data_IF_757221148148
#
_entry.id   IF_757221148148
#
_cell.length_a   1.000
_cell.length_b   1.000
_cell.length_c   1.000
_cell.angle_alpha   90.00
_cell.angle_beta   90.00
_cell.angle_gamma   90.00
#
_symmetry.space_group_name_H-M   'P 1'
#
loop_
_entity.id
_entity.type
_entity.pdbx_description
1 polymer ?
#
# COMPACT_ATOMS: atom_id res chain seq x y z
N UNK A 1 13.62 15.46 22.86
CA UNK A 1 14.04 15.73 21.78
C UNK A 1 14.07 17.12 21.64
N UNK A 2 15.50 16.99 21.12
CA UNK A 2 15.88 18.62 20.53
C UNK A 2 15.86 18.77 18.91
N UNK A 3 14.88 20.25 18.49
CA UNK A 3 15.19 20.67 16.99
C UNK A 3 16.18 20.75 16.65
N UNK A 4 16.11 20.04 15.53
CA UNK A 4 17.89 19.98 14.30
C UNK A 4 17.90 21.13 14.14
N UNK A 5 19.42 21.83 13.88
CA UNK A 5 19.58 23.34 13.81
C UNK A 5 21.46 22.92 13.56
N UNK A 6 21.69 23.70 12.38
CA UNK A 6 22.97 23.76 11.63
C UNK A 6 24.01 24.48 12.87
N UNK A 7 22.99 25.02 13.47
CA UNK A 7 24.42 25.54 14.66
C UNK A 7 24.70 24.41 16.01
N UNK A 8 23.55 23.45 15.85
CA UNK A 8 23.66 22.74 16.91
C UNK A 8 24.55 21.47 17.04
N UNK A 9 24.87 21.39 15.34
CA UNK A 9 25.16 20.15 14.68
C UNK A 9 24.66 18.80 14.96
N UNK A 10 23.44 18.93 14.50
CA UNK A 10 22.97 17.67 15.36
C UNK A 10 21.13 17.11 13.97
N UNK A 11 22.25 18.14 12.73
CA UNK A 11 21.38 17.63 11.35
C UNK A 11 21.59 16.62 11.27
N UNK A 12 20.71 16.00 10.60
CA UNK A 12 21.20 14.77 9.31
C UNK A 12 21.45 15.03 8.33
N UNK A 13 22.25 14.21 7.45
CA UNK A 13 22.67 14.38 5.82
C UNK A 13 21.64 13.64 5.14
N UNK A 14 20.77 14.61 4.42
CA UNK A 14 19.85 13.66 3.33
C UNK A 14 20.65 12.92 2.68
N UNK A 15 21.86 13.51 2.00
CA UNK A 15 21.89 12.74 1.08
C UNK A 15 23.28 11.64 1.16
N UNK A 16 23.54 11.23 2.36
CA UNK A 16 24.09 9.95 3.55
C UNK A 16 22.53 8.98 3.14
N UNK A 17 21.45 9.27 3.66
CA UNK A 17 20.52 8.66 4.10
C UNK A 17 19.85 8.34 3.06
N UNK A 18 19.49 8.74 1.94
CA UNK A 18 19.43 8.96 0.91
C UNK A 18 20.34 7.37 -0.50
N UNK A 19 21.37 7.43 0.38
CA UNK A 19 22.70 6.95 -0.60
C UNK A 19 22.77 5.27 -0.08
N UNK A 20 22.14 5.25 1.32
CA UNK A 20 21.80 4.13 2.11
C UNK A 20 20.54 3.32 1.93
N UNK A 21 20.00 4.14 2.06
CA UNK A 21 18.14 3.57 2.20
C UNK A 21 17.57 3.88 1.05
N UNK A 22 17.86 4.53 0.27
CA UNK A 22 17.04 5.16 -0.66
C UNK A 22 16.11 5.92 -0.67
N UNK A 23 15.51 7.17 -1.33
CA UNK A 23 14.31 8.16 -1.21
C UNK A 23 13.33 7.45 -1.03
N UNK A 24 12.91 6.35 -1.68
CA UNK A 24 11.13 5.58 -1.11
C UNK A 24 11.19 5.83 0.29
N UNK A 25 12.47 4.84 0.77
CA UNK A 25 12.55 4.66 2.22
C UNK A 25 12.49 5.64 2.92
N UNK A 26 12.89 7.04 2.44
CA UNK A 26 12.83 8.19 3.40
C UNK A 26 11.91 8.29 3.09
N UNK A 27 11.27 8.71 2.34
CA UNK A 27 10.02 9.24 1.85
C UNK A 27 8.58 8.64 2.99
N UNK A 28 8.87 7.28 2.94
CA UNK A 28 7.81 6.31 3.61
C UNK A 28 8.12 7.15 5.39
N UNK A 29 9.27 7.22 5.78
CA UNK A 29 10.04 6.85 7.42
C UNK A 29 9.02 8.51 7.70
N UNK A 30 9.21 9.47 6.78
CA UNK A 30 8.49 10.95 7.21
C UNK A 30 7.42 11.04 7.02
N UNK A 31 6.85 10.29 6.32
CA UNK A 31 5.28 10.33 5.75
C UNK A 31 4.23 9.35 6.51
N UNK A 32 4.99 8.19 7.87
CA UNK A 32 4.32 7.03 8.52
C UNK A 32 3.95 7.39 10.12
N UNK A 33 5.22 8.57 10.24
CA UNK A 33 4.97 8.50 11.58
C UNK A 33 4.12 9.27 12.11
N UNK A 34 3.93 10.43 11.89
CA UNK A 34 3.17 11.54 12.02
C UNK A 34 2.20 12.30 11.05
N UNK A 35 1.16 12.84 11.31
CA UNK A 35 -0.28 13.65 10.63
C UNK A 35 1.27 14.96 10.37
N UNK A 36 1.02 15.56 9.03
CA UNK A 36 1.60 16.42 8.45
C UNK A 36 2.40 18.17 9.55
N UNK A 37 1.28 18.28 10.60
CA UNK A 37 1.16 19.25 11.37
C UNK A 37 1.97 19.15 12.74
N UNK A 38 2.71 17.63 12.34
CA UNK A 38 3.16 17.41 13.85
C UNK A 38 4.50 17.05 13.17
N UNK A 39 5.74 17.13 14.28
CA UNK A 39 6.78 17.08 14.19
C UNK A 39 7.41 15.61 14.00
N UNK A 40 8.19 15.50 13.59
CA UNK A 40 8.68 13.86 12.55
C UNK A 40 10.07 13.64 14.20
N UNK A 41 9.95 12.88 15.01
CA UNK A 41 11.21 12.40 15.27
C UNK A 41 11.82 11.54 14.64
N UNK A 42 13.48 11.72 14.05
CA UNK A 42 14.31 11.35 13.44
C UNK A 42 14.79 9.75 14.61
N UNK A 43 14.56 8.71 13.92
CA UNK A 43 14.74 7.15 14.51
C UNK A 43 15.75 6.10 13.24
N UNK A 44 16.86 6.16 13.46
CA UNK A 44 17.15 5.19 12.78
C UNK A 44 16.66 3.53 12.50
N UNK A 45 15.97 2.82 13.89
CA UNK A 45 15.20 1.85 13.59
C UNK A 45 14.58 2.42 12.84
N UNK A 46 14.06 3.23 12.60
CA UNK A 46 12.39 4.30 12.01
C UNK A 46 12.86 3.91 10.16
N UNK A 47 13.33 4.55 9.67
CA UNK A 47 13.98 4.43 8.50
C UNK A 47 14.52 2.66 8.56
N UNK A 48 15.20 2.03 9.33
CA UNK A 48 15.22 0.91 8.68
C UNK A 48 14.59 0.07 8.17
N UNK A 49 13.36 0.02 9.17
CA UNK A 49 12.45 -0.97 9.27
C UNK A 49 11.56 -0.03 7.69
N UNK A 50 11.17 1.33 7.57
CA UNK A 50 10.91 1.53 6.28
C UNK A 50 11.37 1.07 4.70
N UNK A 51 12.95 0.96 5.09
CA UNK A 51 13.55 0.17 4.50
C UNK A 51 13.39 -0.99 3.89
N UNK A 52 13.36 -2.12 5.04
CA UNK A 52 12.84 -3.38 5.02
C UNK A 52 10.96 -3.60 4.39
N UNK A 53 10.47 -2.85 4.51
CA UNK A 53 9.01 -2.54 3.92
C UNK A 53 9.38 -2.36 2.04
N UNK A 54 9.68 -1.44 2.05
CA UNK A 54 10.34 -1.45 0.37
C UNK A 54 10.93 -2.03 0.00
N UNK A 55 11.93 -2.98 0.62
CA UNK A 55 12.21 -4.48 0.50
C UNK A 55 11.18 -5.78 0.32
N UNK A 56 10.73 -5.72 1.08
CA UNK A 56 9.05 -6.43 1.08
C UNK A 56 7.83 -6.15 -0.11
N UNK A 57 8.04 -5.20 -0.22
CA UNK A 57 7.19 -4.98 -1.58
C UNK A 57 7.90 -5.15 -2.73
N UNK A 58 9.36 -4.85 -2.70
CA UNK A 58 9.74 -5.50 -4.21
C UNK A 58 9.66 -7.23 -4.12
N UNK A 59 9.72 -7.99 -3.46
CA UNK A 59 9.68 -9.09 -3.28
C UNK A 59 8.11 -9.82 -3.48
N UNK A 60 7.45 -8.69 -3.17
CA UNK A 60 5.53 -8.91 -3.58
C UNK A 60 5.68 -8.69 -5.36
N UNK A 61 6.29 -7.62 -5.30
CA UNK A 61 6.18 -7.18 -6.87
C UNK A 61 6.67 -8.59 -7.96
N UNK A 62 7.85 -9.46 -7.38
CA UNK A 62 8.36 -10.59 -7.89
C UNK A 62 7.39 -11.44 -8.33
N UNK A 63 6.76 -11.77 -6.97
CA UNK A 63 5.70 -12.92 -6.95
C UNK A 63 4.69 -13.01 -7.49
N UNK A 64 4.33 -11.19 -7.79
CA UNK A 64 3.25 -10.88 -8.81
C UNK A 64 3.34 -11.23 -10.51
N UNK A 65 4.37 -11.16 -10.46
CA UNK A 65 4.81 -11.06 -11.86
C UNK A 65 5.49 -12.82 -12.36
N UNK A 66 5.58 -13.26 -11.28
CA UNK A 66 5.40 -14.96 -11.60
C UNK A 66 4.07 -15.32 -11.68
N UNK A 67 3.27 -15.04 -10.54
CA UNK A 67 1.86 -15.33 -11.16
C UNK A 67 1.16 -14.80 -12.40
N UNK A 68 1.14 -13.18 -12.89
CA UNK A 68 1.03 -13.07 -14.23
C UNK A 68 1.59 -14.17 -14.93
N UNK A 69 2.84 -14.58 -15.24
CA UNK A 69 3.31 -15.48 -16.48
C UNK A 69 2.43 -16.71 -16.50
N UNK A 70 1.54 -17.07 -15.17
CA UNK A 70 0.99 -18.78 -14.81
C UNK A 70 -0.31 -18.92 -15.88
N UNK A 71 -1.12 -17.48 -15.51
CA UNK A 71 -1.93 -18.04 -16.60
C UNK A 71 -3.17 -18.88 -15.76
N UNK A 72 -4.32 -18.06 -14.77
CA UNK A 72 -5.45 -18.75 -14.50
C UNK A 72 -6.80 -18.38 -14.94
N UNK A 73 -7.16 -18.64 -16.21
CA UNK A 73 -8.02 -18.06 -17.13
C UNK A 73 -9.95 -18.78 -15.75
N UNK A 74 -9.63 -19.58 -15.24
CA UNK A 74 -11.13 -19.71 -14.63
C UNK A 74 -11.58 -18.92 -12.92
N UNK A 75 -10.28 -18.34 -12.90
CA UNK A 75 -10.48 -17.44 -11.28
C UNK A 75 -10.62 -15.85 -11.84
N UNK A 76 -11.75 -15.66 -11.72
CA UNK A 76 -12.12 -13.82 -12.23
C UNK A 76 -11.26 -13.29 -11.06
N UNK A 77 -11.42 -13.41 -9.81
CA UNK A 77 -10.44 -12.69 -9.13
C UNK A 77 -11.18 -11.61 -8.11
N UNK A 78 -12.87 -11.98 -7.98
CA UNK A 78 -13.77 -10.78 -7.48
C UNK A 78 -13.22 -10.01 -5.96
N UNK A 79 -12.43 -10.25 -5.13
CA UNK A 79 -11.74 -10.48 -4.18
C UNK A 79 -10.51 -9.57 -4.35
N UNK A 80 -10.16 -9.61 -5.68
CA UNK A 80 -9.13 -8.75 -5.42
C UNK A 80 -9.25 -7.53 -6.38
N UNK A 81 -10.31 -7.65 -7.09
CA UNK A 81 -11.07 -6.54 -7.52
C UNK A 81 -11.41 -5.74 -7.02
N UNK A 82 -12.86 -6.42 -5.74
CA UNK A 82 -12.92 -5.75 -4.35
C UNK A 82 -12.46 -4.70 -3.76
N UNK A 83 -11.23 -5.80 -3.30
CA UNK A 83 -10.11 -5.48 -3.02
C UNK A 83 -9.50 -3.32 -3.87
N UNK A 84 -9.26 -4.23 -4.67
CA UNK A 84 -8.58 -2.46 -5.50
C UNK A 84 -9.52 -1.30 -5.27
N UNK A 85 -10.48 -1.45 -5.60
CA UNK A 85 -11.57 -0.42 -5.83
C UNK A 85 -11.76 -0.01 -4.09
N UNK A 86 -11.87 -0.84 -3.28
CA UNK A 86 -11.76 0.18 -1.92
C UNK A 86 -10.54 0.59 -1.24
N UNK A 87 -9.02 -0.19 -1.89
CA UNK A 87 -8.02 0.64 -1.61
C UNK A 87 -7.76 1.61 -2.32
N UNK A 88 -8.61 2.22 -4.39
CA UNK A 88 -8.01 3.41 -4.42
C UNK A 88 -9.37 4.57 -3.52
N UNK A 89 -10.28 4.00 -3.13
CA UNK A 89 -10.84 4.51 -2.88
C UNK A 89 -10.32 5.23 -1.22
N UNK A 90 -10.02 4.75 -0.47
CA UNK A 90 -9.27 4.72 0.78
C UNK A 90 -7.96 5.62 0.29
N UNK A 91 -7.24 5.62 -0.45
CA UNK A 91 -5.85 6.35 -0.49
C UNK A 91 -6.29 7.83 -1.04
N UNK A 92 -7.64 7.52 -2.33
CA UNK A 92 -7.97 8.87 -2.78
C UNK A 92 -8.24 9.94 -1.66
N UNK A 93 -9.29 9.60 -0.73
CA UNK A 93 -10.02 9.99 0.59
C UNK A 93 -8.70 10.77 1.36
N UNK A 94 -7.30 9.83 1.39
CA UNK A 94 -6.37 10.20 2.35
C UNK A 94 -5.73 11.19 1.72
N UNK A 95 -5.20 11.31 0.85
CA UNK A 95 -4.52 11.92 -0.46
C UNK A 95 -5.42 13.54 0.08
N UNK A 96 -6.42 13.95 -0.29
CA UNK A 96 -7.38 14.98 0.06
C UNK A 96 -7.32 15.65 0.99
N UNK A 97 -7.25 14.75 2.25
CA UNK A 97 -7.02 14.66 3.61
C UNK A 97 -5.89 15.09 4.29
N UNK A 98 -5.08 15.15 3.48
CA UNK A 98 -3.35 14.56 3.64
C UNK A 98 -3.13 13.81 5.17
N UNK A 99 -4.12 12.76 5.41
CA UNK A 99 -3.73 11.91 6.00
C UNK A 99 -2.60 10.54 5.59
N UNK A 100 -1.70 11.28 5.27
CA UNK A 100 -0.50 10.28 4.80
C UNK A 100 0.24 9.12 5.87
N UNK A 101 -0.02 9.64 6.85
CA UNK A 101 0.42 8.10 8.23
C UNK A 101 -0.80 7.13 7.86
N UNK A 102 -2.23 7.32 7.15
CA UNK A 102 -3.26 6.89 6.86
C UNK A 102 -2.70 6.00 5.88
N UNK A 103 -2.17 6.54 4.96
CA UNK A 103 -2.02 6.05 3.25
C UNK A 103 -0.72 4.77 3.83
N UNK A 104 0.18 5.30 4.42
CA UNK A 104 1.38 4.03 4.55
C UNK A 104 0.39 3.17 5.50
N UNK A 105 -0.35 2.75 6.50
CA UNK A 105 -1.00 2.37 7.21
C UNK A 105 -1.73 1.18 5.83
N UNK A 106 -2.53 1.65 4.91
CA UNK A 106 -3.23 1.29 3.59
C UNK A 106 -2.29 0.30 2.82
N UNK A 107 -1.04 0.64 3.00
CA UNK A 107 -0.24 0.18 2.36
C UNK A 107 0.87 -1.35 2.70
N UNK A 108 0.55 -1.29 3.97
CA UNK A 108 0.62 -2.61 5.01
C UNK A 108 -0.52 -3.65 4.68
N UNK A 109 -1.98 -2.78 4.78
CA UNK A 109 -2.75 -3.53 4.59
C UNK A 109 -2.86 -4.46 3.19
N UNK A 110 -2.35 -3.48 1.95
CA UNK A 110 -2.65 -4.05 0.61
C UNK A 110 -1.34 -5.00 0.83
N UNK A 111 -0.01 -5.07 1.49
CA UNK A 111 0.92 -5.84 1.23
C UNK A 111 0.39 -7.32 1.63
N UNK A 112 -0.05 -7.09 2.74
CA UNK A 112 -0.62 -8.25 3.59
C UNK A 112 -2.02 -9.06 2.88
N UNK A 113 -2.49 -8.28 2.65
CA UNK A 113 -3.79 -8.91 1.73
C UNK A 113 -2.97 -9.48 -0.06
N UNK A 114 -2.43 -8.75 -0.68
CA UNK A 114 -1.76 -9.44 -1.91
C UNK A 114 -0.88 -10.54 -1.62
N UNK A 115 0.25 -10.76 -0.30
CA UNK A 115 1.04 -11.63 0.21
C UNK A 115 0.13 -12.94 0.05
N UNK A 116 -1.34 -12.77 0.50
CA UNK A 116 -2.06 -14.20 0.79
C UNK A 116 -2.80 -14.40 -0.65
N UNK A 117 -3.40 -13.27 -1.26
CA UNK A 117 -4.02 -13.59 -2.36
C UNK A 117 -3.73 -14.23 -3.63
N UNK A 118 -2.59 -13.74 -4.24
CA UNK A 118 -2.05 -13.61 -5.47
C UNK A 118 -1.26 -15.21 -5.40
N UNK A 119 -1.41 -16.05 -4.09
CA UNK A 119 -1.23 -17.31 -4.68
C UNK A 119 -2.08 -18.22 -5.10
N UNK A 120 -3.53 -17.24 -4.89
CA UNK A 120 -4.50 -18.47 -5.34
C UNK A 120 -4.58 -18.16 -7.15
N UNK A 121 -3.82 -17.89 -7.64
CA UNK A 121 -3.84 -17.53 -8.89
C UNK A 121 -4.89 -17.07 -9.58
N UNK A 122 -5.20 -16.09 -10.19
CA UNK A 122 -5.95 -15.39 -11.09
C UNK A 122 -5.71 -15.17 -12.51
N UNK A 123 -6.78 -14.90 -13.48
CA UNK A 123 -6.59 -14.72 -14.60
C UNK A 123 -6.18 -13.55 -14.99
N UNK A 124 -4.85 -13.84 -16.19
CA UNK A 124 -3.92 -12.87 -15.78
C UNK A 124 -4.04 -11.47 -16.14
N UNK A 125 -4.90 -11.36 -17.09
CA UNK A 125 -5.30 -9.57 -17.38
C UNK A 125 -6.49 -8.62 -16.08
N UNK A 126 -6.61 -9.69 -15.55
CA UNK A 126 -7.23 -9.71 -13.88
C UNK A 126 -6.55 -8.83 -12.81
N UNK A 127 -5.24 -9.90 -12.89
CA UNK A 127 -3.79 -9.76 -11.91
C UNK A 127 -3.70 -8.42 -12.25
N UNK A 128 -2.84 -7.82 -13.90
CA UNK A 128 -2.13 -6.94 -14.25
C UNK A 128 -3.11 -5.45 -14.43
N UNK A 129 -4.20 -5.39 -14.55
CA UNK A 129 -5.31 -4.26 -14.20
C UNK A 129 -5.90 -3.77 -12.91
N UNK A 130 -5.63 -4.79 -11.94
CA UNK A 130 -5.85 -4.47 -10.41
C UNK A 130 -4.39 -4.20 -9.94
N UNK A 131 -3.23 -4.79 -9.96
CA UNK A 131 -2.34 -4.50 -9.63
C UNK A 131 -1.76 -3.09 -10.42
N UNK A 132 -2.02 -2.87 -11.88
CA UNK A 132 -1.34 -1.70 -12.00
C UNK A 132 -1.84 -0.63 -11.14
N UNK A 133 -3.05 -0.27 -10.85
CA UNK A 133 -3.99 0.27 -10.27
C UNK A 133 -3.43 0.78 -8.97
N UNK A 134 -3.75 -0.81 -8.12
CA UNK A 134 -2.74 -0.35 -6.77
C UNK A 134 -1.18 0.50 -6.90
N UNK A 135 -0.55 -0.23 -8.06
CA UNK A 135 0.94 0.64 -8.28
C UNK A 135 0.61 2.14 -8.33
N UNK A 136 -0.23 2.81 -9.15
CA UNK A 136 -0.59 3.75 -9.26
C UNK A 136 -1.28 4.53 -8.30
N UNK A 137 -1.56 4.06 -7.39
CA UNK A 137 -2.24 4.83 -6.23
C UNK A 137 -0.96 4.99 -5.07
N UNK A 138 -0.05 3.92 -5.04
CA UNK A 138 1.44 3.96 -4.48
C UNK A 138 2.26 5.18 -4.98
N UNK A 139 2.23 5.81 -6.10
CA UNK A 139 3.16 6.42 -6.40
C UNK A 139 3.36 7.68 -5.76
N UNK A 140 2.22 8.67 -4.97
CA UNK A 140 2.30 9.40 -4.56
C UNK A 140 3.49 9.16 -3.27
N UNK A 141 3.51 8.38 -2.68
CA UNK A 141 4.18 7.91 -1.13
C UNK A 141 5.64 7.49 -1.97
N UNK A 142 5.66 6.36 -2.60
CA UNK A 142 6.91 5.37 -3.19
C UNK A 142 6.92 5.79 -4.50
N UNK A 143 7.50 6.58 -5.44
CA UNK A 143 7.58 6.71 -6.83
C UNK A 143 8.40 6.10 -7.69
N UNK A 144 9.74 6.06 -6.82
CA UNK A 144 10.50 5.11 -7.58
C UNK A 144 10.40 3.74 -7.46
N UNK A 145 9.95 3.09 -6.26
CA UNK A 145 9.51 1.27 -6.72
C UNK A 145 7.87 1.58 -7.43
N UNK A 146 7.11 2.56 -7.25
CA UNK A 146 5.81 2.37 -7.85
C UNK A 146 6.52 2.52 -9.49
N UNK A 147 6.93 3.30 -9.99
CA UNK A 147 6.89 3.59 -11.29
C UNK A 147 8.42 2.26 -12.08
N UNK A 148 9.47 1.56 -11.29
CA UNK A 148 9.98 0.43 -11.92
C UNK A 148 9.28 -0.89 -11.98
N UNK A 149 8.03 -1.45 -11.10
CA UNK A 149 7.31 -1.94 -11.32
C UNK A 149 5.92 -1.88 -12.26
N UNK A 150 5.49 -0.32 -12.38
CA UNK A 150 4.67 -0.56 -13.46
C UNK A 150 5.73 -0.56 -15.18
N UNK A 151 6.92 -0.24 -15.01
CA UNK A 151 7.68 -0.37 -16.22
C UNK A 151 7.88 -2.00 -16.44
N UNK A 152 8.21 -2.70 -15.26
CA UNK A 152 8.62 -4.40 -15.62
C UNK A 152 7.21 -4.75 -15.96
N UNK A 153 5.98 -4.64 -15.22
CA UNK A 153 4.93 -5.27 -15.98
C UNK A 153 4.68 -4.41 -17.60
N UNK A 154 5.15 -3.91 -17.94
CA UNK A 154 5.49 -3.02 -19.69
C UNK A 154 3.83 -1.90 -19.39
N UNK A 155 3.83 -1.03 -18.41
CA UNK A 155 2.88 -0.02 -19.00
C UNK A 155 3.86 0.61 -19.51
N UNK A 156 3.57 1.49 -20.82
CA UNK A 156 4.37 2.23 -21.15
C UNK A 156 3.56 3.93 -21.44
N UNK A 157 2.41 3.57 -20.85
CA UNK A 157 1.52 4.47 -21.20
C UNK A 157 1.15 5.77 -19.91
N UNK A 158 1.08 6.85 -20.54
CA UNK A 158 0.25 7.72 -19.64
C UNK A 158 0.15 7.77 -18.03
N UNK A 159 0.22 7.52 -16.52
CA UNK A 159 0.20 7.47 -15.56
C UNK A 159 -1.04 8.91 -15.31
N UNK A 160 -2.27 7.80 -14.93
CA UNK A 160 -3.29 8.53 -14.78
C UNK A 160 -3.90 8.18 -13.59
N UNK A 161 -4.68 8.58 -12.54
CA UNK A 161 -5.21 7.98 -11.53
C UNK A 161 -6.54 7.37 -11.66
N UNK A 162 -6.18 6.17 -11.01
CA UNK A 162 -7.58 5.20 -11.01
C UNK A 162 -8.67 5.88 -10.01
N UNK A 163 -9.78 5.41 -11.47
CA UNK A 163 -11.16 5.40 -11.20
C UNK A 163 -11.56 4.05 -10.34
N UNK A 164 -12.19 4.06 -9.05
CA UNK A 164 -12.83 2.98 -8.47
C UNK A 164 -14.46 3.55 -9.11
N UNK A 165 -14.74 1.82 -8.59
CA UNK A 165 -16.72 1.57 -9.17
C UNK A 165 -17.74 0.97 -7.20
N UNK A 166 -18.19 2.08 -7.19
CA UNK A 166 -19.39 2.14 -5.99
C UNK A 166 -19.40 0.58 -5.64
N UNK A 167 -20.40 0.21 -7.07
CA UNK A 167 -20.84 -1.08 -6.78
C UNK A 167 -20.00 -2.85 -6.74
N UNK A 168 -18.72 -2.30 -6.71
CA UNK A 168 -17.88 -3.09 -6.56
C UNK A 168 -16.93 -2.85 -5.04
N UNK A 169 -17.70 -2.36 -4.35
CA UNK A 169 -16.74 -2.12 -2.71
C UNK A 169 -18.27 -2.59 -1.89
N UNK A 170 -19.64 -2.76 -2.65
CA UNK A 170 -20.69 -2.98 -1.83
C UNK A 170 -20.33 -4.34 -1.11
N UNK A 171 -20.47 -4.57 -0.13
CA UNK A 171 -20.44 -5.80 0.68
C UNK A 171 -22.23 -6.28 0.43
N UNK A 172 -22.28 -7.18 -0.02
CA UNK A 172 -23.74 -8.18 0.07
C UNK A 172 -24.51 -8.50 0.97
N UNK A 173 -23.36 -8.41 2.01
CA UNK A 173 -23.86 -8.91 3.58
C UNK A 173 -23.10 -8.50 4.72
N UNK A 174 -23.62 -8.45 5.66
CA UNK A 174 -23.66 -8.05 6.90
C UNK A 174 -23.10 -8.71 8.02
N UNK A 175 -22.25 -8.99 8.46
CA UNK A 175 -21.63 -9.84 9.63
C UNK A 175 -21.73 -9.08 11.14
N UNK A 176 -22.67 -9.52 11.34
CA UNK A 176 -23.27 -9.72 12.91
C UNK A 176 -23.15 -10.06 13.85
N UNK A 177 -22.09 -9.63 14.93
CA UNK A 177 -21.38 -9.78 16.04
C UNK A 177 -22.69 -10.25 17.04
N UNK A 178 -22.92 -11.48 17.11
CA UNK A 178 -23.36 -12.01 18.41
C UNK A 178 -23.19 -11.90 20.18
N UNK A 179 -23.54 -11.11 21.08
CA UNK A 179 -23.01 -10.96 22.37
C UNK A 179 -23.71 -11.42 23.12
N UNK A 180 -22.96 -11.77 24.25
CA UNK A 180 -23.99 -12.63 25.40
C UNK A 180 -23.38 -12.12 26.39
N UNK A 181 -23.85 -10.81 27.31
CA UNK A 181 -23.05 -10.82 27.98
C UNK A 181 -21.61 -9.67 28.22
N UNK A 182 -21.13 -9.13 27.08
CA UNK A 182 -20.30 -8.39 26.98
C UNK A 182 -19.09 -9.62 25.91
N UNK A 183 -19.32 -10.60 25.87
CA UNK A 183 -18.59 -11.99 25.30
C UNK A 183 -18.98 -12.49 24.23
N UNK A 184 -18.15 -12.33 22.86
CA UNK A 184 -18.54 -12.40 21.44
C UNK A 184 -18.83 -14.04 21.74
N UNK A 185 -20.08 -14.65 20.95
CA UNK A 185 -20.49 -15.59 21.40
C UNK A 185 -20.92 -16.85 19.31
N UNK A 186 -21.12 -15.48 18.51
CA UNK A 186 -21.18 -15.84 17.26
C UNK A 186 -21.04 -15.01 16.22
N UNK A 187 -21.15 -15.20 15.13
CA UNK A 187 -21.08 -14.36 13.82
C UNK A 187 -22.48 -14.47 12.80
N UNK A 188 -23.29 -13.75 12.46
CA UNK A 188 -24.20 -14.26 11.53
C UNK A 188 -23.91 -13.39 10.03
N UNK A 189 -24.07 -14.25 9.14
CA UNK A 189 -24.24 -13.12 7.82
C UNK A 189 -25.48 -12.33 7.86
N UNK A 190 -25.86 -11.55 6.96
CA UNK A 190 -26.86 -11.46 6.14
C UNK A 190 -26.82 -10.82 4.85
N UNK A 191 -27.88 -11.48 4.21
CA UNK A 191 -27.74 -10.77 2.96
C UNK A 191 -28.20 -9.74 2.82
#
# INVERSE_FOLDING_TARGET
SESMSKSKKNTIDPENIISNYGADSVRLFILSDSPPEKDVQWSEEGIAASHKFIQKLWTLHTKVVEEISKDHPENVGDELIKFTNKFIKKISNNLENFSYNIIVANLHEMYSFLIKEISKGYKKTTILDNYKKILITMNPIIPHLSNECLKIIGNNDEITWPTYDEKKIQENSSLIVIQINGKKRGLISTD
#
